data_IF_412748157653
#
_entry.id   IF_412748157653
#
_cell.length_a   1.000
_cell.length_b   1.000
_cell.length_c   1.000
_cell.angle_alpha   90.00
_cell.angle_beta   90.00
_cell.angle_gamma   90.00
#
_symmetry.space_group_name_H-M   'P 1'
#
loop_
_entity.id
_entity.type
_entity.pdbx_description
1 polymer ?
#
# COMPACT_ATOMS: atom_id res chain seq x y z
N UNK A 1 -22.95 -10.22 50.19
CA UNK A 1 -24.40 -10.63 49.48
C UNK A 1 -23.79 -10.46 48.09
N UNK A 2 -23.19 -11.53 47.23
CA UNK A 2 -24.04 -12.39 46.67
C UNK A 2 -24.39 -11.67 45.25
N UNK A 3 -24.62 -12.44 44.32
CA UNK A 3 -24.08 -13.27 43.10
C UNK A 3 -25.07 -13.02 41.97
N UNK A 4 -24.40 -13.02 40.87
CA UNK A 4 -25.29 -13.23 39.47
C UNK A 4 -24.55 -13.22 38.09
N UNK A 5 -23.65 -13.55 38.14
CA UNK A 5 -23.18 -14.15 36.87
C UNK A 5 -24.17 -15.34 36.43
N UNK A 6 -24.91 -15.33 35.15
CA UNK A 6 -25.42 -16.19 34.25
C UNK A 6 -25.07 -16.33 33.10
N UNK A 7 -23.92 -17.66 32.98
CA UNK A 7 -24.54 -18.65 31.72
C UNK A 7 -25.28 -19.62 31.85
N UNK A 8 -25.49 -19.66 30.23
CA UNK A 8 -26.62 -20.90 30.05
C UNK A 8 -26.18 -21.03 28.34
N UNK A 9 -25.12 -21.84 28.35
CA UNK A 9 -24.51 -22.98 27.48
C UNK A 9 -26.17 -23.67 26.74
N UNK A 10 -26.59 -24.16 25.53
CA UNK A 10 -27.20 -25.56 25.14
C UNK A 10 -26.05 -25.66 24.14
N UNK A 11 -25.59 -26.59 24.55
CA UNK A 11 -25.18 -27.86 23.21
C UNK A 11 -26.43 -28.69 22.34
N UNK A 12 -26.27 -28.88 21.75
CA UNK A 12 -26.90 -29.93 20.66
C UNK A 12 -26.51 -30.43 19.09
N UNK A 13 -25.57 -31.35 19.36
CA UNK A 13 -24.52 -32.15 18.45
C UNK A 13 -25.62 -32.89 17.92
N UNK A 14 -25.62 -33.11 16.36
CA UNK A 14 -25.68 -33.50 15.25
C UNK A 14 -25.50 -33.43 14.12
N UNK A 15 -24.50 -34.06 13.45
CA UNK A 15 -23.43 -34.46 12.27
C UNK A 15 -24.71 -34.30 10.75
N UNK A 16 -24.45 -33.77 9.57
CA UNK A 16 -24.52 -34.08 8.23
C UNK A 16 -24.16 -33.31 7.49
N UNK A 17 -22.55 -33.61 6.94
CA UNK A 17 -22.80 -33.55 4.94
C UNK A 17 -22.96 -32.62 4.31
N UNK A 18 -22.17 -32.29 4.09
CA UNK A 18 -21.58 -31.25 2.82
C UNK A 18 -21.97 -32.12 1.56
N UNK A 19 -22.97 -30.83 0.93
CA UNK A 19 -22.70 -31.09 -0.91
C UNK A 19 -22.14 -29.33 -1.23
N UNK A 20 -21.29 -29.41 -2.04
CA UNK A 20 -21.25 -28.27 -2.71
C UNK A 20 -21.39 -28.61 -4.77
N UNK A 21 -22.56 -27.71 -5.18
CA UNK A 21 -22.54 -27.99 -6.47
C UNK A 21 -21.67 -26.91 -7.12
N UNK A 22 -20.67 -27.23 -7.92
CA UNK A 22 -19.84 -26.52 -8.70
C UNK A 22 -20.46 -26.11 -10.11
N UNK A 23 -20.67 -25.12 -10.63
CA UNK A 23 -20.68 -24.23 -11.96
C UNK A 23 -19.85 -23.64 -11.98
N UNK A 24 -18.72 -24.37 -12.93
CA UNK A 24 -17.99 -23.14 -13.37
C UNK A 24 -18.27 -22.94 -15.01
N UNK A 25 -18.79 -22.23 -15.78
CA UNK A 25 -18.45 -21.57 -17.15
C UNK A 25 -17.10 -20.76 -17.31
N UNK A 26 -16.27 -21.33 -18.54
CA UNK A 26 -15.45 -21.29 -18.99
C UNK A 26 -15.37 -20.05 -19.81
N UNK A 27 -14.64 -19.12 -20.24
CA UNK A 27 -14.65 -18.01 -20.76
C UNK A 27 -13.14 -18.19 -22.23
N UNK A 28 -13.23 -18.00 -23.13
CA UNK A 28 -12.33 -18.83 -24.06
C UNK A 28 -11.47 -17.30 -24.29
N UNK A 29 -9.98 -18.33 -24.31
CA UNK A 29 -8.96 -17.28 -24.90
C UNK A 29 -9.26 -17.96 -26.61
N UNK A 30 -9.00 -16.22 -26.96
CA UNK A 30 -8.53 -16.69 -28.86
C UNK A 30 -7.25 -15.98 -28.84
N UNK A 31 -6.48 -17.00 -29.42
CA UNK A 31 -5.29 -17.04 -30.05
C UNK A 31 -5.77 -17.83 -31.41
N UNK A 32 -5.79 -17.34 -32.39
CA UNK A 32 -5.72 -18.34 -33.67
C UNK A 32 -4.28 -17.93 -34.71
N UNK A 33 -4.18 -19.92 -34.76
CA UNK A 33 -3.19 -19.73 -36.13
C UNK A 33 -3.11 -21.46 -35.75
N UNK A 34 -3.64 -21.70 -37.34
CA UNK A 34 -3.54 -23.31 -37.60
C UNK A 34 -4.57 -23.77 -38.81
N UNK A 35 -3.93 -23.36 -39.86
CA UNK A 35 -4.81 -24.37 -41.35
C UNK A 35 -3.61 -24.13 -41.96
N UNK A 36 -3.04 -25.55 -42.55
CA UNK A 36 -2.87 -26.20 -43.57
C UNK A 36 -2.87 -27.82 -43.78
N UNK A 37 -3.51 -28.63 -44.15
CA UNK A 37 -4.31 -29.64 -44.75
C UNK A 37 -3.35 -30.76 -44.96
N UNK A 38 -3.78 -31.97 -44.47
CA UNK A 38 -3.31 -33.26 -45.39
C UNK A 38 -2.10 -34.21 -45.37
N UNK A 39 -2.06 -35.25 -44.84
CA UNK A 39 -2.45 -36.43 -45.69
C UNK A 39 -2.78 -37.74 -44.60
N UNK A 40 -3.49 -38.57 -45.42
CA UNK A 40 -3.99 -39.73 -44.90
C UNK A 40 -2.80 -40.75 -45.08
N UNK A 41 -2.38 -41.95 -44.59
CA UNK A 41 -2.26 -42.93 -44.47
C UNK A 41 -2.28 -44.21 -43.46
N UNK A 42 -3.41 -45.26 -43.89
CA UNK A 42 -3.16 -46.12 -42.95
C UNK A 42 -2.58 -47.46 -43.84
N UNK A 43 -2.06 -48.42 -43.40
CA UNK A 43 -1.78 -49.36 -43.91
C UNK A 43 -1.75 -50.72 -42.30
N UNK A 44 -2.89 -51.49 -42.12
CA UNK A 44 -2.42 -52.64 -41.59
C UNK A 44 -3.12 -54.04 -41.73
N UNK A 45 -2.02 -54.69 -42.71
CA UNK A 45 -2.28 -56.18 -43.37
C UNK A 45 -2.29 -57.48 -42.15
N UNK A 46 -3.32 -57.76 -42.19
CA UNK A 46 -3.67 -59.54 -41.70
C UNK A 46 -4.31 -59.84 -42.70
N UNK A 47 -4.22 -60.42 -43.41
CA UNK A 47 -5.11 -61.70 -44.38
C UNK A 47 -6.04 -62.88 -43.20
N UNK A 48 -6.72 -63.46 -43.37
CA UNK A 48 -7.63 -64.51 -44.35
C UNK A 48 -8.41 -64.82 -44.02
N UNK A 49 -9.41 -65.49 -45.07
CA UNK A 49 -11.03 -65.95 -45.38
C UNK A 49 -11.12 -67.23 -44.88
N UNK A 50 -12.49 -67.36 -44.13
CA UNK A 50 -13.69 -67.49 -45.65
C UNK A 50 -15.25 -68.01 -45.00
N UNK A 51 -15.93 -67.73 -45.72
CA UNK A 51 -17.30 -68.23 -45.95
C UNK A 51 -18.73 -68.43 -45.08
N UNK A 52 -19.77 -67.67 -45.54
CA UNK A 52 -21.02 -68.25 -45.20
C UNK A 52 -21.93 -67.11 -44.62
N UNK A 53 -23.35 -66.81 -44.98
CA UNK A 53 -24.54 -66.05 -45.05
C UNK A 53 -24.76 -66.15 -43.98
N UNK A 54 -25.73 -65.41 -43.14
CA UNK A 54 -27.10 -65.35 -42.59
C UNK A 54 -27.04 -63.84 -42.08
N UNK A 55 -28.66 -63.15 -42.48
CA UNK A 55 -29.60 -62.39 -41.93
C UNK A 55 -28.98 -61.32 -41.38
N UNK A 56 -29.36 -60.06 -41.94
CA UNK A 56 -29.50 -58.87 -41.23
C UNK A 56 -30.61 -58.50 -40.31
N UNK A 57 -30.60 -58.23 -39.04
CA UNK A 57 -31.18 -57.01 -38.04
C UNK A 57 -30.90 -57.15 -36.77
N UNK A 58 -29.82 -56.73 -36.43
CA UNK A 58 -29.87 -55.24 -35.52
C UNK A 58 -29.76 -55.71 -33.88
N UNK A 59 -29.10 -55.17 -33.25
CA UNK A 59 -29.16 -54.47 -31.89
C UNK A 59 -29.38 -55.09 -30.41
N UNK A 60 -28.53 -55.57 -30.14
CA UNK A 60 -28.32 -56.45 -28.90
C UNK A 60 -26.68 -56.49 -28.23
N UNK A 61 -25.75 -55.69 -28.99
CA UNK A 61 -24.08 -56.02 -29.04
C UNK A 61 -23.78 -54.71 -27.35
N UNK A 62 -24.69 -54.06 -27.36
CA UNK A 62 -24.33 -53.24 -26.24
C UNK A 62 -24.35 -53.89 -24.60
N UNK A 63 -25.36 -54.50 -24.49
CA UNK A 63 -25.40 -55.93 -23.22
C UNK A 63 -24.23 -56.63 -22.81
N UNK A 64 -23.26 -56.59 -23.70
CA UNK A 64 -22.29 -57.93 -23.37
C UNK A 64 -20.66 -56.93 -23.29
N UNK A 65 -21.12 -55.66 -23.59
CA UNK A 65 -19.82 -54.48 -23.26
C UNK A 65 -20.08 -53.43 -21.85
N UNK A 66 -20.25 -53.42 -20.75
CA UNK A 66 -20.61 -52.97 -19.78
C UNK A 66 -19.81 -51.37 -19.67
N UNK A 67 -20.44 -50.71 -20.03
CA UNK A 67 -19.55 -49.24 -20.22
C UNK A 67 -19.16 -48.56 -18.79
N UNK A 68 -19.60 -49.47 -17.64
CA UNK A 68 -19.68 -49.26 -16.25
C UNK A 68 -17.75 -49.13 -15.68
N UNK A 69 -17.05 -48.39 -15.95
CA UNK A 69 -15.72 -48.77 -14.90
C UNK A 69 -16.09 -48.42 -13.81
N UNK A 70 -15.43 -49.40 -12.65
CA UNK A 70 -15.68 -49.84 -11.16
C UNK A 70 -14.52 -49.20 -10.55
N UNK A 71 -13.85 -48.95 -9.48
CA UNK A 71 -12.73 -48.39 -9.21
C UNK A 71 -11.47 -48.02 -9.79
N UNK A 72 -12.11 -47.02 -10.60
CA UNK A 72 -11.06 -46.13 -11.20
C UNK A 72 -11.36 -44.63 -10.64
N UNK A 73 -11.74 -44.61 -9.56
CA UNK A 73 -12.02 -43.01 -8.78
C UNK A 73 -10.38 -43.03 -8.47
N UNK A 74 -9.99 -41.40 -8.44
CA UNK A 74 -8.74 -41.25 -8.06
C UNK A 74 -7.91 -41.59 -6.27
N UNK A 75 -9.02 -41.72 -5.54
CA UNK A 75 -8.23 -42.50 -4.88
C UNK A 75 -7.88 -44.17 -4.72
N UNK A 76 -8.23 -45.23 -5.98
CA UNK A 76 -7.45 -45.81 -6.44
C UNK A 76 -6.51 -45.78 -7.42
N UNK A 77 -6.19 -44.45 -7.80
CA UNK A 77 -4.97 -44.26 -8.59
C UNK A 77 -3.66 -44.66 -7.98
N UNK A 78 -2.83 -45.72 -8.52
CA UNK A 78 -1.39 -46.47 -7.65
C UNK A 78 -0.65 -45.37 -7.23
N UNK A 79 -0.47 -45.94 -5.89
CA UNK A 79 0.87 -45.21 -5.64
C UNK A 79 1.47 -44.48 -5.94
N UNK A 80 1.42 -43.03 -5.59
CA UNK A 80 2.63 -41.65 -5.79
C UNK A 80 3.54 -42.10 -5.54
N UNK A 81 4.62 -42.17 -6.55
CA UNK A 81 6.00 -43.09 -6.40
C UNK A 81 6.56 -42.73 -5.24
N UNK A 82 7.09 -43.21 -4.07
CA UNK A 82 7.62 -42.81 -3.05
C UNK A 82 8.61 -41.79 -3.45
N UNK A 83 8.39 -40.41 -3.01
CA UNK A 83 9.23 -39.44 -3.09
C UNK A 83 10.27 -39.46 -2.07
N UNK A 84 11.47 -39.70 -2.10
CA UNK A 84 12.31 -40.03 -0.97
C UNK A 84 12.87 -39.27 -0.33
N UNK A 85 12.53 -39.20 1.14
CA UNK A 85 12.24 -38.66 2.46
C UNK A 85 14.04 -38.29 2.40
N UNK A 86 14.37 -37.55 1.32
CA UNK A 86 15.97 -36.54 1.71
C UNK A 86 15.31 -35.11 1.57
N UNK A 87 15.91 -34.29 2.33
CA UNK A 87 15.31 -32.72 2.50
C UNK A 87 15.02 -31.93 1.17
N UNK A 88 14.10 -31.91 0.30
CA UNK A 88 13.11 -31.13 -0.94
C UNK A 88 13.67 -29.94 -0.47
N UNK A 89 14.94 -29.70 -1.34
CA UNK A 89 14.97 -28.48 -1.75
C UNK A 89 13.99 -27.53 -2.67
N UNK A 90 13.04 -28.47 -2.85
CA UNK A 90 11.74 -27.90 -3.99
C UNK A 90 10.59 -28.05 -3.16
N UNK A 91 10.74 -27.80 -1.66
CA UNK A 91 9.40 -28.00 -0.99
C UNK A 91 8.38 -26.71 -1.26
N UNK A 92 7.04 -26.63 -0.96
CA UNK A 92 6.54 -25.24 -1.03
C UNK A 92 7.01 -24.24 -0.16
N UNK A 93 7.76 -23.83 -0.44
CA UNK A 93 8.26 -22.25 -0.12
C UNK A 93 7.20 -21.50 0.58
N UNK A 94 6.55 -21.15 1.83
CA UNK A 94 5.61 -20.21 2.30
C UNK A 94 6.42 -19.30 2.12
N UNK A 95 6.51 -18.41 1.57
CA UNK A 95 6.85 -16.99 1.37
C UNK A 95 5.69 -16.02 2.06
N UNK A 96 4.82 -16.17 2.58
CA UNK A 96 3.50 -15.29 3.65
C UNK A 96 4.20 -14.56 4.82
N UNK A 97 5.15 -15.21 5.51
CA UNK A 97 5.71 -14.50 6.43
C UNK A 97 6.46 -13.85 6.02
N UNK A 98 6.12 -12.13 6.84
CA UNK A 98 7.00 -11.31 7.35
C UNK A 98 8.45 -11.55 7.70
N UNK A 99 9.64 -11.27 7.43
CA UNK A 99 10.44 -11.53 7.64
C UNK A 99 11.05 -10.45 9.17
N UNK A 100 10.70 -9.70 8.71
CA UNK A 100 10.86 -8.52 10.46
C UNK A 100 9.61 -7.64 10.20
N UNK A 101 9.58 -7.62 11.54
CA UNK A 101 8.44 -6.69 12.07
C UNK A 101 8.78 -5.28 12.88
N UNK A 102 9.27 -4.48 10.85
CA UNK A 102 9.20 -3.10 11.35
C UNK A 102 8.36 -2.40 12.18
N UNK A 103 8.96 -1.34 12.63
CA UNK A 103 8.36 -0.35 13.73
C UNK A 103 8.77 1.36 13.59
N UNK A 104 7.89 2.20 13.78
CA UNK A 104 8.18 2.85 13.27
C UNK A 104 8.64 3.92 14.68
N UNK A 105 9.50 4.16 15.23
CA UNK A 105 9.49 5.24 16.44
C UNK A 105 9.94 6.32 16.85
N UNK A 106 9.98 6.78 15.84
CA UNK A 106 10.36 7.99 15.68
C UNK A 106 9.23 9.22 14.68
N UNK A 107 8.64 10.09 15.12
CA UNK A 107 8.29 10.85 13.98
C UNK A 107 8.55 12.14 14.47
N UNK A 108 9.09 13.11 12.96
CA UNK A 108 9.17 14.37 12.80
C UNK A 108 8.38 15.36 12.19
N UNK A 109 7.58 16.16 12.89
CA UNK A 109 6.14 17.22 12.27
C UNK A 109 7.02 18.12 11.87
N UNK A 110 7.25 18.87 10.99
CA UNK A 110 7.73 20.26 10.46
C UNK A 110 6.03 20.57 9.69
N UNK A 111 5.89 22.00 10.09
CA UNK A 111 4.90 22.50 10.10
C UNK A 111 5.89 23.93 9.47
N UNK A 112 4.95 24.11 7.94
CA UNK A 112 5.68 25.78 7.74
C UNK A 112 4.22 26.24 7.31
N UNK A 113 3.22 27.22 7.99
CA UNK A 113 2.21 27.44 7.95
C UNK A 113 2.59 29.13 7.80
N UNK A 114 2.53 29.64 8.57
CA UNK A 114 3.10 31.31 8.47
C UNK A 114 2.02 32.09 8.83
N UNK A 115 1.36 31.84 9.75
CA UNK A 115 -0.31 32.40 9.57
C UNK A 115 -0.50 33.11 9.58
N UNK A 116 -1.00 33.90 8.77
CA UNK A 116 -1.63 35.20 8.09
C UNK A 116 -0.78 35.44 7.27
N UNK A 117 0.37 35.18 6.46
CA UNK A 117 1.03 35.57 5.49
C UNK A 117 0.84 34.21 4.43
N UNK A 118 0.44 34.75 3.43
CA UNK A 118 0.09 33.76 2.55
C UNK A 118 1.67 34.21 1.54
N UNK A 119 1.89 32.38 1.09
CA UNK A 119 2.69 32.88 -0.26
C UNK A 119 2.53 33.17 -1.39
N UNK A 120 3.59 33.63 -1.85
CA UNK A 120 3.31 34.51 -3.46
C UNK A 120 2.53 33.59 -4.57
N UNK A 121 2.47 32.39 -4.58
CA UNK A 121 2.23 31.73 -5.53
C UNK A 121 0.60 30.86 -5.26
N UNK A 122 0.24 31.10 -4.31
CA UNK A 122 -1.01 31.19 -3.92
C UNK A 122 -2.10 32.38 -3.72
N UNK A 123 -3.29 31.99 -4.58
CA UNK A 123 -4.19 32.55 -4.63
C UNK A 123 -5.06 31.98 -3.59
N UNK A 124 -5.90 32.97 -2.58
CA UNK A 124 -6.91 32.61 -1.88
C UNK A 124 -8.46 32.94 -2.29
N UNK A 125 -9.32 32.42 -2.40
CA UNK A 125 -10.88 32.43 -2.56
C UNK A 125 -11.00 33.16 -1.26
N UNK A 126 -12.31 33.88 -1.37
CA UNK A 126 -13.23 33.97 -0.02
C UNK A 126 -14.29 33.44 0.23
N UNK A 127 -14.97 33.00 0.72
CA UNK A 127 -14.62 32.14 1.49
C UNK A 127 -13.14 31.02 1.23
N UNK A 128 -12.02 30.84 1.92
CA UNK A 128 -11.46 29.58 1.45
C UNK A 128 -11.33 28.51 3.02
N UNK A 129 -10.39 27.16 2.71
CA UNK A 129 -9.99 26.17 2.86
C UNK A 129 -9.10 26.92 4.42
N UNK A 130 -9.46 27.03 5.50
CA UNK A 130 -8.32 27.35 6.43
C UNK A 130 -8.22 26.44 7.61
N UNK A 131 -8.79 25.54 7.88
CA UNK A 131 -9.15 25.16 8.96
C UNK A 131 -7.29 23.80 9.21
N UNK A 132 -6.59 23.88 10.05
CA UNK A 132 -5.46 23.30 10.44
C UNK A 132 -5.57 21.85 11.02
N UNK A 133 -5.47 20.78 11.13
CA UNK A 133 -5.70 20.10 12.04
C UNK A 133 -6.88 20.31 13.16
N UNK A 134 -8.19 20.40 12.66
CA UNK A 134 -9.07 20.76 13.00
C UNK A 134 -9.15 21.66 13.85
N UNK A 135 -8.60 22.99 13.36
CA UNK A 135 -8.05 23.95 14.81
C UNK A 135 -8.50 25.62 13.39
N UNK A 136 -9.25 26.43 13.74
CA UNK A 136 -9.19 27.20 13.29
C UNK A 136 -7.97 28.32 13.50
N UNK A 137 -6.75 28.59 12.46
CA UNK A 137 -5.67 29.33 13.24
C UNK A 137 -5.71 30.93 13.40
N UNK A 138 -6.83 31.28 12.62
CA UNK A 138 -7.36 33.16 12.87
C UNK A 138 -8.28 33.19 14.20
N UNK A 139 -8.68 31.76 14.83
CA UNK A 139 -8.95 32.49 16.21
C UNK A 139 -8.59 32.33 17.03
N UNK A 140 -7.29 33.07 17.60
CA UNK A 140 -5.91 32.84 18.21
C UNK A 140 -4.70 33.75 17.43
N UNK A 141 -3.80 34.00 18.74
CA UNK A 141 -2.79 34.84 17.91
C UNK A 141 -1.72 33.81 17.17
N UNK A 142 -1.29 34.15 16.21
CA UNK A 142 -0.52 33.66 15.35
C UNK A 142 0.48 31.81 15.87
N UNK A 143 1.05 32.68 16.75
CA UNK A 143 2.23 31.80 17.82
C UNK A 143 1.38 30.60 18.48
N UNK A 144 0.67 31.24 19.14
CA UNK A 144 -0.47 30.47 19.71
C UNK A 144 -1.25 29.07 18.76
N UNK A 145 -1.70 30.33 17.92
CA UNK A 145 -2.26 28.79 16.99
C UNK A 145 -1.32 27.94 16.31
N UNK A 146 -0.23 28.04 15.86
CA UNK A 146 1.01 27.09 15.40
C UNK A 146 1.25 25.81 16.50
N UNK A 147 1.45 26.66 17.63
CA UNK A 147 1.72 25.57 18.83
C UNK A 147 0.59 24.54 19.00
N UNK A 148 -0.49 25.02 18.85
CA UNK A 148 -1.96 24.46 19.23
C UNK A 148 -2.08 23.24 18.16
N UNK A 149 -2.44 24.24 16.94
CA UNK A 149 -1.56 22.42 15.72
C UNK A 149 -0.65 21.49 15.32
N UNK A 150 0.55 22.16 15.81
CA UNK A 150 1.20 21.43 16.18
C UNK A 150 1.46 20.00 16.97
N UNK A 151 0.65 20.88 18.42
CA UNK A 151 -0.14 19.58 19.44
C UNK A 151 -1.15 18.83 19.03
N UNK A 152 -1.79 19.22 18.17
CA UNK A 152 -3.21 18.73 18.00
C UNK A 152 -2.99 17.20 16.53
N UNK A 153 -1.98 17.83 15.78
CA UNK A 153 -1.23 17.21 14.90
C UNK A 153 -0.62 15.94 15.78
N UNK A 154 0.38 16.10 16.92
CA UNK A 154 1.01 14.91 17.04
C UNK A 154 0.08 14.06 17.77
N UNK A 155 -0.67 14.61 18.33
CA UNK A 155 -1.78 13.95 19.18
C UNK A 155 -2.55 13.00 17.88
N UNK A 156 -2.76 13.52 17.51
CA UNK A 156 -3.63 12.74 16.06
C UNK A 156 -2.99 11.69 15.33
N UNK A 157 -1.23 11.69 15.26
CA UNK A 157 -0.30 10.84 15.07
C UNK A 157 -0.24 9.67 15.98
N UNK A 158 -0.36 10.15 17.59
CA UNK A 158 -0.52 9.36 18.53
C UNK A 158 -1.28 8.10 18.48
N UNK A 159 -2.49 8.78 18.72
CA UNK A 159 -3.23 7.59 18.56
C UNK A 159 -2.97 6.28 17.47
N UNK A 160 -2.25 6.92 16.90
CA UNK A 160 -1.85 5.54 15.68
C UNK A 160 -0.59 4.65 15.91
N UNK A 161 0.20 5.34 16.47
CA UNK A 161 1.21 4.82 17.34
C UNK A 161 1.78 5.48 18.46
N UNK A 162 1.20 5.42 19.53
CA UNK A 162 1.56 5.71 20.92
C UNK A 162 2.79 5.49 21.70
N UNK A 163 3.62 4.80 20.94
CA UNK A 163 4.98 4.25 21.99
C UNK A 163 6.23 5.39 20.73
N UNK A 164 5.89 5.59 19.61
CA UNK A 164 6.74 6.29 19.05
C UNK A 164 6.86 7.89 20.11
N UNK A 165 8.56 8.59 19.32
CA UNK A 165 8.64 9.69 19.80
C UNK A 165 8.02 10.42 19.04
N UNK A 166 7.45 12.23 19.51
CA UNK A 166 7.24 12.77 18.35
C UNK A 166 8.32 14.21 18.95
N UNK A 167 8.48 14.78 17.52
CA UNK A 167 9.30 15.68 17.62
C UNK A 167 8.40 16.97 16.96
N UNK A 168 7.77 18.10 17.39
CA UNK A 168 7.47 19.11 16.26
C UNK A 168 8.02 20.20 15.76
N UNK A 169 8.30 20.52 14.89
CA UNK A 169 9.35 21.94 14.65
C UNK A 169 8.14 22.59 14.15
N UNK A 170 7.66 23.72 14.40
CA UNK A 170 6.91 25.28 14.09
C UNK A 170 7.88 25.89 12.95
N UNK A 171 7.36 26.32 11.78
CA UNK A 171 8.13 27.47 11.11
C UNK A 171 9.52 27.52 11.10
N UNK A 172 9.82 26.47 10.93
CA UNK A 172 11.55 26.32 11.05
C UNK A 172 12.30 26.70 10.25
N UNK A 173 13.73 26.93 10.63
CA UNK A 173 15.13 26.41 9.40
C UNK A 173 15.31 25.52 9.04
N UNK A 174 16.31 25.71 8.11
CA UNK A 174 17.14 24.40 7.63
C UNK A 174 18.10 23.47 8.76
N UNK A 175 18.23 24.39 9.22
CA UNK A 175 18.96 24.15 10.24
C UNK A 175 18.40 23.44 11.63
N UNK A 176 17.57 23.68 11.79
CA UNK A 176 16.14 23.42 12.67
C UNK A 176 15.82 21.89 12.09
N UNK A 177 15.68 21.83 10.45
CA UNK A 177 15.55 20.49 9.88
C UNK A 177 16.04 19.28 10.32
N UNK A 178 17.43 20.05 9.42
CA UNK A 178 18.41 19.01 9.60
C UNK A 178 19.13 18.33 10.76
N UNK A 179 18.71 19.15 12.53
CA UNK A 179 19.34 18.80 13.28
C UNK A 179 18.02 18.07 13.98
N UNK A 180 16.47 18.08 13.84
CA UNK A 180 15.48 17.51 14.14
C UNK A 180 15.29 15.95 12.89
N UNK A 181 16.16 15.59 11.95
CA UNK A 181 16.18 14.56 11.33
C UNK A 181 17.40 13.67 11.71
N UNK A 182 18.38 14.44 11.82
CA UNK A 182 19.98 13.75 12.66
C UNK A 182 19.19 12.77 13.63
N UNK A 183 18.87 13.94 14.73
CA UNK A 183 18.19 12.91 16.01
C UNK A 183 17.35 12.24 16.39
N UNK A 184 16.39 11.79 15.28
CA UNK A 184 15.30 11.04 14.80
C UNK A 184 16.09 9.80 14.29
N UNK A 185 16.40 9.99 13.49
CA UNK A 185 17.47 9.01 12.84
C UNK A 185 18.53 8.47 13.76
N UNK A 186 19.66 9.25 14.44
CA UNK A 186 20.18 8.55 15.83
C UNK A 186 20.11 8.14 16.36
N UNK A 187 18.45 8.44 17.06
CA UNK A 187 17.65 7.47 18.35
C UNK A 187 16.86 6.27 17.49
N UNK A 188 16.49 6.29 16.71
CA UNK A 188 15.59 5.14 15.76
C UNK A 188 16.35 3.92 15.77
N UNK A 189 17.90 4.58 15.43
CA UNK A 189 18.52 3.63 14.90
C UNK A 189 17.81 2.39 13.98
N UNK A 190 17.88 1.58 13.80
CA UNK A 190 17.11 0.23 12.92
C UNK A 190 15.65 0.65 12.57
N UNK A 191 15.41 1.48 13.81
CA UNK A 191 13.43 1.54 13.74
C UNK A 191 13.67 2.79 12.72
N UNK A 192 11.91 2.61 12.03
CA UNK A 192 11.39 3.58 10.56
C UNK A 192 11.24 4.94 11.69
N UNK A 193 12.01 5.89 10.82
CA UNK A 193 11.28 6.85 11.15
C UNK A 193 10.22 7.83 10.24
N UNK A 194 9.54 8.52 10.87
CA UNK A 194 8.13 9.12 9.99
C UNK A 194 8.77 10.67 9.81
N UNK A 195 8.40 11.66 8.64
CA UNK A 195 9.00 13.16 8.38
C UNK A 195 7.32 13.15 7.97
N UNK A 196 6.57 14.09 8.70
CA UNK A 196 5.48 15.00 7.97
C UNK A 196 5.89 15.98 7.65
N UNK A 197 5.61 16.31 6.72
CA UNK A 197 5.65 18.10 6.12
C UNK A 197 4.69 18.81 5.69
N UNK A 198 4.17 19.82 6.22
CA UNK A 198 3.21 20.37 5.63
C UNK A 198 3.55 21.77 5.05
N UNK A 199 3.26 22.15 4.13
CA UNK A 199 3.51 23.22 3.43
C UNK A 199 2.84 24.28 2.69
N UNK A 200 1.58 24.87 3.71
CA UNK A 200 0.92 25.36 3.17
C UNK A 200 1.16 26.95 3.33
N UNK A 201 2.12 27.38 3.96
CA UNK A 201 2.61 28.72 4.32
C UNK A 201 3.78 28.92 3.55
N UNK A 202 4.29 28.43 2.46
CA UNK A 202 5.32 28.37 1.38
C UNK A 202 5.33 28.09 0.33
N UNK A 203 6.00 28.75 -0.53
CA UNK A 203 5.93 27.86 -1.77
C UNK A 203 5.54 26.93 -2.43
N UNK A 204 4.90 25.87 -3.70
CA UNK A 204 4.80 25.06 -4.09
C UNK A 204 7.03 24.56 -4.40
N UNK A 205 6.90 23.16 -4.23
CA UNK A 205 8.03 22.72 -4.12
C UNK A 205 8.64 22.91 -5.82
N UNK A 206 9.88 22.72 -5.93
CA UNK A 206 10.53 23.24 -7.50
C UNK A 206 10.66 21.97 -8.31
N UNK A 207 10.66 22.10 -9.40
CA UNK A 207 11.22 20.82 -10.18
C UNK A 207 12.22 20.85 -10.13
N UNK A 208 13.55 21.46 -9.37
CA UNK A 208 14.73 20.92 -9.12
C UNK A 208 14.74 19.83 -7.98
N UNK A 209 13.77 19.56 -7.35
CA UNK A 209 13.37 18.82 -6.14
C UNK A 209 13.83 19.04 -4.71
N UNK A 210 13.02 20.86 -4.55
CA UNK A 210 13.38 21.45 -3.62
C UNK A 210 11.63 21.80 -2.62
N UNK A 211 11.86 21.64 -1.21
CA UNK A 211 11.23 22.06 -0.77
C UNK A 211 10.59 23.41 0.07
N UNK A 212 9.73 23.83 1.09
CA UNK A 212 10.48 25.07 1.58
C UNK A 212 10.34 25.56 2.81
N UNK A 213 11.33 26.05 3.40
CA UNK A 213 11.22 26.63 5.21
C UNK A 213 11.71 27.91 5.41
N UNK A 214 11.72 28.49 6.33
CA UNK A 214 12.31 29.99 6.83
C UNK A 214 13.42 30.28 6.83
N UNK A 215 13.80 31.20 6.82
CA UNK A 215 15.01 31.82 7.89
C UNK A 215 14.51 32.36 9.27
N UNK A 216 15.33 32.79 9.90
CA UNK A 216 14.96 33.23 11.59
C UNK A 216 14.16 34.59 11.75
N UNK A 217 14.76 35.41 10.42
CA UNK A 217 13.72 36.33 10.61
C UNK A 217 12.28 36.19 9.86
N UNK A 218 11.78 35.48 9.69
CA UNK A 218 10.54 34.82 8.64
C UNK A 218 10.74 35.81 7.65
N UNK A 219 11.64 36.56 6.86
CA UNK A 219 11.52 37.25 5.64
C UNK A 219 11.80 36.57 4.19
N UNK A 220 12.18 35.23 4.24
CA UNK A 220 12.36 34.63 2.94
C UNK A 220 12.34 33.23 3.50
N UNK A 221 11.81 32.88 2.16
CA UNK A 221 11.61 31.36 2.13
C UNK A 221 12.63 30.70 1.51
N UNK A 222 13.58 29.44 2.50
CA UNK A 222 14.53 29.33 1.94
C UNK A 222 14.40 27.62 1.86
N UNK A 223 15.25 27.46 0.04
CA UNK A 223 14.77 26.09 -0.57
C UNK A 223 15.44 25.17 0.46
N UNK A 224 15.17 23.91 0.47
CA UNK A 224 15.61 22.68 1.22
C UNK A 224 15.40 21.56 0.53
N UNK A 225 16.51 21.55 -0.18
CA UNK A 225 17.06 20.05 -1.15
C UNK A 225 16.56 18.39 -0.75
N UNK A 226 15.46 17.79 -1.64
CA UNK A 226 14.97 16.82 -0.62
C UNK A 226 16.24 15.87 -0.71
N UNK A 227 17.32 16.09 -1.36
CA UNK A 227 18.73 15.29 -1.53
C UNK A 227 19.07 15.00 0.10
N UNK A 228 19.00 16.31 0.71
CA UNK A 228 20.14 17.35 1.74
C UNK A 228 19.16 16.20 2.38
N UNK A 229 17.53 16.29 2.58
CA UNK A 229 16.56 15.62 4.14
C UNK A 229 16.78 14.08 3.60
N UNK A 230 16.89 13.52 2.58
CA UNK A 230 17.04 11.83 2.25
C UNK A 230 18.41 11.49 3.45
N UNK A 231 19.52 12.64 2.94
CA UNK A 231 20.80 12.08 3.62
C UNK A 231 20.98 12.14 4.85
N UNK A 232 19.68 12.85 5.60
CA UNK A 232 19.75 13.16 7.00
C UNK A 232 18.79 11.86 7.96
N UNK A 233 17.70 11.92 7.01
CA UNK A 233 17.27 10.68 7.48
C UNK A 233 17.17 9.03 7.03
N UNK A 234 17.89 8.86 5.98
CA UNK A 234 18.23 7.84 5.70
C UNK A 234 17.15 6.61 5.90
N UNK A 235 17.65 5.56 5.36
CA UNK A 235 16.41 3.95 6.08
C UNK A 235 16.83 3.48 7.29
N UNK A 236 15.65 3.20 7.36
CA UNK A 236 14.42 2.91 7.10
C UNK A 236 13.32 3.72 7.56
N UNK A 237 12.74 4.94 6.28
CA UNK A 237 12.02 6.21 6.60
C UNK A 237 10.71 6.23 5.73
N UNK A 238 9.95 6.76 6.18
CA UNK A 238 8.35 6.91 5.20
C UNK A 238 8.26 8.88 5.97
N UNK A 239 7.68 9.09 4.37
CA UNK A 239 7.01 10.60 4.07
C UNK A 239 6.16 11.15 4.14
N UNK A 240 5.22 12.05 4.47
CA UNK A 240 3.98 12.29 4.14
C UNK A 240 4.18 13.59 3.52
N UNK A 241 3.62 14.52 2.54
CA UNK A 241 3.77 15.63 2.53
C UNK A 241 2.57 16.33 1.82
N UNK A 242 1.81 16.91 2.85
CA UNK A 242 0.90 17.68 2.43
C UNK A 242 0.81 18.93 2.11
N UNK A 243 1.07 19.59 0.72
CA UNK A 243 1.37 20.78 -0.08
C UNK A 243 0.68 20.49 -1.44
N UNK A 244 0.52 21.43 -1.68
CA UNK A 244 0.64 21.96 -3.77
C UNK A 244 1.38 21.23 -4.28
N UNK A 245 1.25 20.57 -5.50
CA UNK A 245 1.96 19.78 -6.30
C UNK A 245 3.54 18.95 -5.38
N UNK A 246 2.55 18.40 -4.55
CA UNK A 246 3.55 17.41 -3.70
C UNK A 246 4.53 16.41 -4.40
N UNK A 247 3.66 16.01 -5.29
CA UNK A 247 4.38 15.37 -6.99
C UNK A 247 5.28 15.33 -7.37
N UNK A 248 5.76 16.74 -7.40
CA UNK A 248 7.23 17.27 -7.58
C UNK A 248 8.55 16.44 -6.49
N UNK A 249 8.12 16.53 -5.68
CA UNK A 249 8.93 16.22 -4.53
C UNK A 249 8.61 14.63 -4.39
N UNK A 250 7.97 13.59 -5.26
CA UNK A 250 7.80 12.20 -5.53
C UNK A 250 9.03 12.09 -6.46
N UNK A 251 9.13 12.78 -7.48
CA UNK A 251 9.23 12.84 -8.53
C UNK A 251 10.75 12.91 -8.79
N UNK A 252 11.32 13.63 -7.67
CA UNK A 252 12.76 14.17 -6.95
C UNK A 252 13.28 13.26 -6.31
N UNK A 253 12.76 12.37 -5.35
CA UNK A 253 13.20 11.28 -4.57
C UNK A 253 13.50 9.91 -5.90
N UNK A 254 12.54 9.66 -6.86
CA UNK A 254 12.13 8.79 -7.58
C UNK A 254 13.98 8.82 -8.36
N UNK A 255 14.44 10.26 -9.19
CA UNK A 255 15.32 10.11 -9.43
C UNK A 255 16.32 9.70 -8.55
N UNK A 256 16.30 10.20 -7.34
CA UNK A 256 17.70 10.60 -6.69
C UNK A 256 17.94 9.19 -6.17
N UNK A 257 17.23 8.18 -6.32
CA UNK A 257 17.18 6.77 -6.08
C UNK A 257 17.58 6.20 -7.22
N UNK A 258 17.27 6.72 -8.02
CA UNK A 258 17.59 5.76 -9.38
C UNK A 258 19.69 5.58 -9.79
N UNK A 259 19.93 7.23 -9.20
CA UNK A 259 21.26 7.55 -9.42
C UNK A 259 21.80 6.97 -8.05
N UNK A 260 21.29 6.65 -6.82
CA UNK A 260 21.76 6.27 -5.93
C UNK A 260 22.28 4.70 -6.13
N UNK A 261 20.96 3.94 -7.15
CA UNK A 261 21.28 2.53 -6.91
C UNK A 261 22.12 1.89 -8.07
N UNK A 262 22.84 3.09 -8.88
CA UNK A 262 23.54 2.67 -9.94
C UNK A 262 25.40 2.48 -9.18
N UNK A 263 25.36 2.52 -7.82
CA UNK A 263 26.45 2.56 -7.32
C UNK A 263 26.87 1.77 -5.97
N UNK A 264 25.70 1.36 -5.53
CA UNK A 264 25.96 0.50 -4.60
C UNK A 264 24.36 -1.27 -4.84
N UNK A 265 25.38 -2.47 -4.45
CA UNK A 265 24.70 -3.62 -4.85
C UNK A 265 23.47 -3.63 -4.19
N UNK A 266 22.36 -3.42 -4.72
CA UNK A 266 20.53 -4.25 -4.42
C UNK A 266 20.47 -4.14 -3.16
N UNK A 267 20.60 -3.10 -2.28
CA UNK A 267 20.22 -2.82 -1.17
C UNK A 267 18.78 -1.82 -1.30
N UNK A 268 17.95 -2.44 -2.06
CA UNK A 268 16.73 -1.36 -1.92
C UNK A 268 16.15 -0.76 -0.50
N UNK A 269 16.07 0.68 -0.84
CA UNK A 269 15.81 1.38 0.24
C UNK A 269 14.42 1.31 0.69
N UNK A 270 14.24 1.05 2.16
CA UNK A 270 13.02 1.10 2.42
C UNK A 270 12.70 2.57 2.51
N UNK A 271 12.30 3.42 1.72
CA UNK A 271 11.83 4.72 1.67
C UNK A 271 10.02 4.56 1.19
N UNK A 272 9.51 4.93 1.97
CA UNK A 272 8.15 4.97 1.80
C UNK A 272 7.30 6.37 1.27
N UNK A 273 6.76 6.92 0.59
CA UNK A 273 6.88 8.41 0.18
C UNK A 273 4.95 8.58 0.40
N UNK A 274 4.25 9.57 1.05
CA UNK A 274 3.09 9.38 0.45
C UNK A 274 2.82 10.87 0.31
N UNK A 275 2.08 11.67 -0.68
CA UNK A 275 1.92 12.97 -1.07
C UNK A 275 0.75 13.29 -0.95
N UNK A 276 0.56 14.38 -1.59
CA UNK A 276 -0.95 14.98 -1.00
C UNK A 276 -2.13 14.97 -2.65
N UNK A 277 -1.38 15.24 -4.09
CA UNK A 277 -1.43 15.45 -4.63
C UNK A 277 -0.60 15.28 -6.02
N UNK A 278 -1.08 15.06 -7.17
CA UNK A 278 -0.15 15.69 -8.42
C UNK A 278 1.05 16.39 -8.59
N UNK A 279 1.55 16.53 -9.39
CA UNK A 279 3.03 17.53 -9.81
C UNK A 279 2.35 18.66 -10.34
N UNK A 280 0.86 18.92 -10.77
CA UNK A 280 0.64 20.01 -11.48
C UNK A 280 -0.52 20.80 -10.90
N UNK A 281 -1.14 19.40 -9.45
CA UNK A 281 -2.59 19.41 -9.16
C UNK A 281 -1.57 20.43 -7.86
N UNK A 282 -2.98 21.68 -7.37
CA UNK A 282 -3.03 22.44 -6.00
C UNK A 282 -4.20 21.97 -5.10
N UNK A 283 -3.95 21.83 -4.22
CA UNK A 283 -5.16 21.45 -2.97
C UNK A 283 -6.51 22.15 -3.19
N UNK A 284 -7.53 21.97 -2.21
CA UNK A 284 -8.45 22.20 -2.70
C UNK A 284 -9.28 23.56 -1.36
N UNK A 285 -9.15 24.31 -1.87
CA UNK A 285 -9.48 25.90 -1.13
C UNK A 285 -10.77 25.76 -0.93
N UNK A 286 -12.20 24.92 -1.01
CA UNK A 286 -13.20 25.22 -1.03
C UNK A 286 -13.68 25.18 1.04
N UNK A 287 -14.01 26.24 1.08
CA UNK A 287 -14.02 26.28 2.62
C UNK A 287 -15.20 25.42 3.39
N UNK A 288 -15.77 24.10 2.61
CA UNK A 288 -16.11 23.19 3.26
C UNK A 288 -15.47 22.08 3.79
N UNK A 289 -14.16 22.23 3.20
CA UNK A 289 -12.83 21.13 3.49
C UNK A 289 -11.94 21.90 4.36
N UNK A 290 -11.37 21.21 5.15
CA UNK A 290 -9.91 21.82 6.06
C UNK A 290 -8.67 22.09 4.70
N UNK A 291 -8.24 23.32 5.31
CA UNK A 291 -6.64 23.52 4.58
C UNK A 291 -5.75 22.04 4.21
N UNK A 292 -5.94 20.73 5.68
CA UNK A 292 -5.16 19.91 5.56
C UNK A 292 -5.65 18.55 5.64
N UNK A 293 -6.36 18.95 4.12
CA UNK A 293 -7.38 17.77 3.44
C UNK A 293 -6.24 15.72 3.99
N UNK A 294 -5.44 16.12 2.89
CA UNK A 294 -4.77 15.11 2.93
C UNK A 294 -4.05 14.42 4.50
N UNK A 295 -3.94 15.32 4.95
CA UNK A 295 -3.67 15.08 6.70
C UNK A 295 -4.46 14.36 7.31
N UNK A 296 -5.52 15.48 7.32
CA UNK A 296 -7.06 15.04 8.15
C UNK A 296 -7.16 13.67 7.39
N UNK A 297 -7.39 13.06 6.65
CA UNK A 297 -7.68 11.46 5.70
C UNK A 297 -6.72 10.41 5.88
N UNK A 298 -5.24 10.84 6.44
CA UNK A 298 -4.19 9.96 7.20
C UNK A 298 -4.60 10.13 8.86
N UNK A 299 -4.58 10.75 9.51
CA UNK A 299 -4.52 10.95 11.09
C UNK A 299 -6.08 10.88 11.48
N UNK A 300 -7.30 11.37 10.98
CA UNK A 300 -8.37 11.33 11.14
C UNK A 300 -9.52 11.06 10.87
N UNK A 301 -9.36 9.30 9.60
CA UNK A 301 -10.02 9.54 8.78
C UNK A 301 -12.12 9.42 9.15
N UNK A 302 -11.91 9.02 10.37
CA UNK A 302 -14.05 8.80 10.50
C UNK A 302 -13.57 10.30 10.20
N UNK A 303 -13.25 10.95 11.14
CA UNK A 303 -13.87 12.64 11.24
C UNK A 303 -13.75 13.29 9.73
N UNK A 304 -13.17 13.10 9.10
CA UNK A 304 -12.94 13.26 7.36
C UNK A 304 -14.18 12.75 6.64
N UNK A 305 -14.33 11.05 6.65
CA UNK A 305 -15.45 10.80 6.28
C UNK A 305 -16.66 11.61 5.86
N UNK A 306 -17.14 11.41 7.55
CA UNK A 306 -18.55 11.98 8.15
C UNK A 306 -18.23 13.27 7.46
N UNK A 307 -17.65 13.89 7.05
CA UNK A 307 -17.47 15.11 6.55
C UNK A 307 -17.93 15.56 5.26
N UNK A 308 -16.91 14.89 4.72
CA UNK A 308 -17.21 14.87 3.08
C UNK A 308 -18.54 14.83 2.45
#
# INVERSE_FOLDING_TARGET
>A
MALGDLMASRFSQSSAAVVSSNHLEECSSSNEDGDLSSQRRGDSDAASSSYGNATSSTTTSMAYLPQTVVLCEFRHEAFEASLPAGPSDSGLVSKWRPKERMKTGYVALVLCLNISVDPPDVIKISPCARMECWTDPFSMAPPKALETIGKNLSAQYERWQPRARYKVQPDPTVEEVKKLCNTCRRNAKSERVLFHYNGHGVPKPTANGEIWVFNKSYTQYIPLPVSELDSWLKTPSIYVFDCSAAGMIVNAFIELHEWGASSTSGSTRDCILLAACEAHEILPQSAEFPADVFTSCLTTPIKMALRW
#
